data_IF_200988073578
#
_entry.id   IF_200988073578
#
_cell.length_a   1.000
_cell.length_b   1.000
_cell.length_c   1.000
_cell.angle_alpha   90.00
_cell.angle_beta   90.00
_cell.angle_gamma   90.00
#
_symmetry.space_group_name_H-M   'P 1'
#
loop_
_entity.id
_entity.type
_entity.pdbx_description
1 polymer ?
#
# COMPACT_ATOMS: atom_id res chain seq x y z
N UNK A 1 5.21 9.19 -7.00
CA UNK A 1 3.44 9.96 -6.30
C UNK A 1 2.50 9.18 -6.69
N UNK A 2 1.61 8.68 -4.89
CA UNK A 2 0.05 8.52 -5.19
C UNK A 2 -0.64 9.49 -5.19
N UNK A 3 -1.83 9.00 -5.80
CA UNK A 3 -3.19 9.69 -5.55
C UNK A 3 -3.97 8.69 -4.44
N UNK A 4 -4.64 10.07 -3.37
CA UNK A 4 -5.36 9.30 -2.12
C UNK A 4 -6.83 10.27 -2.28
N UNK A 5 -7.75 10.06 -1.84
CA UNK A 5 -8.57 10.85 -1.99
C UNK A 5 -9.81 10.32 -1.11
N UNK A 6 -10.29 11.29 -0.26
CA UNK A 6 -11.11 10.53 0.99
C UNK A 6 -10.76 9.30 1.77
N UNK A 7 -9.44 8.60 1.24
CA UNK A 7 -9.43 7.11 1.95
C UNK A 7 -8.80 6.88 2.76
N UNK A 8 -8.72 6.19 4.01
CA UNK A 8 -8.54 5.94 5.32
C UNK A 8 -7.26 5.04 5.03
N UNK A 9 -5.76 5.81 5.10
CA UNK A 9 -4.53 4.51 5.20
C UNK A 9 -4.25 4.97 6.72
N UNK A 10 -3.92 3.52 6.89
CA UNK A 10 -3.57 3.02 8.72
C UNK A 10 -1.74 2.83 8.22
N UNK A 11 -1.74 2.88 9.79
CA UNK A 11 -0.02 3.36 9.96
C UNK A 11 0.58 2.25 9.46
N UNK A 12 2.11 2.17 8.93
CA UNK A 12 2.56 1.06 8.49
C UNK A 12 2.41 0.36 7.24
N UNK A 13 1.88 1.18 6.29
CA UNK A 13 1.54 0.93 4.89
C UNK A 13 2.77 1.52 3.96
N UNK A 14 3.11 0.35 2.59
CA UNK A 14 3.76 0.91 1.97
C UNK A 14 2.64 1.18 0.71
N UNK A 15 2.36 2.38 0.26
CA UNK A 15 1.74 2.43 -1.18
C UNK A 15 3.39 2.69 -2.09
N UNK A 16 2.97 1.95 -3.15
CA UNK A 16 4.04 1.95 -4.39
C UNK A 16 3.29 3.74 -5.22
N UNK A 17 4.54 3.40 -6.26
CA UNK A 17 4.83 4.83 -7.01
C UNK A 17 3.42 4.50 -7.88
N UNK A 18 2.64 5.93 -8.48
CA UNK A 18 1.73 5.78 -8.99
C UNK A 18 0.47 5.43 -8.21
N UNK A 19 0.50 4.24 -7.40
CA UNK A 19 -1.02 4.26 -7.01
C UNK A 19 -1.99 5.34 -6.79
N UNK A 20 -3.17 4.70 -6.81
CA UNK A 20 -4.49 5.74 -7.35
C UNK A 20 -5.11 4.95 -5.98
N UNK A 21 -5.96 5.81 -5.05
CA UNK A 21 -6.43 5.08 -3.89
C UNK A 21 -7.73 6.10 -3.88
N UNK A 22 -8.82 4.94 -3.87
CA UNK A 22 -9.95 6.04 -4.19
C UNK A 22 -11.01 6.59 -2.82
N UNK A 23 -12.10 6.86 -2.97
CA UNK A 23 -12.99 7.64 -1.53
C UNK A 23 -13.21 6.03 -0.97
N UNK A 24 -13.66 6.26 0.25
CA UNK A 24 -14.08 5.31 1.16
C UNK A 24 -13.06 4.04 1.10
N UNK A 25 -11.90 4.03 0.26
CA UNK A 25 -10.92 3.02 0.25
C UNK A 25 -10.09 2.69 1.89
N UNK A 26 -9.65 1.64 2.58
CA UNK A 26 -9.47 1.55 3.58
C UNK A 26 -8.24 0.48 3.49
N UNK A 27 -6.82 0.97 3.65
CA UNK A 27 -5.56 0.49 3.64
C UNK A 27 -5.24 0.34 4.79
N UNK A 28 -4.71 -0.88 5.58
CA UNK A 28 -4.89 -1.42 6.60
C UNK A 28 -3.18 -1.46 7.00
N UNK A 29 -3.14 -1.85 8.04
CA UNK A 29 -1.85 -1.61 8.92
C UNK A 29 -1.04 -2.83 8.09
N UNK A 30 0.15 -2.54 7.59
CA UNK A 30 1.09 -3.79 7.36
C UNK A 30 0.63 -3.74 5.80
N UNK A 31 -0.58 -3.24 4.93
CA UNK A 31 -0.69 -3.78 3.62
C UNK A 31 0.40 -2.91 2.58
N UNK A 32 0.60 -3.69 1.65
CA UNK A 32 1.36 -3.29 0.42
C UNK A 32 0.29 -2.63 -0.71
N UNK A 33 0.65 -1.37 -1.15
CA UNK A 33 -0.20 -1.59 -2.49
C UNK A 33 0.90 -1.32 -3.63
N UNK A 34 0.96 -1.95 -4.55
CA UNK A 34 1.82 -2.24 -6.10
C UNK A 34 1.83 -0.53 -6.01
N UNK A 35 3.12 -0.69 -7.11
CA UNK A 35 3.24 0.94 -7.98
C UNK A 35 1.65 0.63 -9.08
N UNK A 36 1.53 1.59 -9.24
CA UNK A 36 0.39 2.02 -10.26
C UNK A 36 -0.88 1.36 -9.90
N UNK A 37 -0.98 0.34 -9.10
CA UNK A 37 -2.52 -0.12 -8.77
C UNK A 37 -3.28 0.98 -8.09
N UNK A 38 -4.17 0.54 -8.32
CA UNK A 38 -5.61 1.37 -8.64
C UNK A 38 -6.64 0.59 -7.83
N UNK A 39 -6.94 1.63 -6.44
CA UNK A 39 -7.76 0.47 -5.19
C UNK A 39 -8.86 1.66 -5.56
N UNK A 40 -9.45 0.73 -5.60
CA UNK A 40 -11.03 1.09 -6.11
C UNK A 40 -11.83 2.02 -5.00
N UNK A 41 -13.21 2.64 -4.97
CA UNK A 41 -14.04 3.33 -4.17
C UNK A 41 -14.29 1.71 -2.96
N UNK A 42 -14.23 2.12 -1.73
CA UNK A 42 -14.79 1.06 -0.96
C UNK A 42 -13.95 -0.33 -0.55
N UNK A 43 -12.95 -0.50 -0.99
CA UNK A 43 -11.84 -1.70 -1.27
C UNK A 43 -11.10 -1.66 0.12
N UNK A 44 -11.16 -2.72 0.65
CA UNK A 44 -10.00 -2.46 1.65
C UNK A 44 -9.03 -3.59 1.58
N UNK A 45 -7.82 -2.98 1.64
CA UNK A 45 -6.44 -3.59 1.86
C UNK A 45 -6.13 -4.23 3.09
N UNK A 46 -6.32 -5.56 2.78
CA UNK A 46 -5.97 -6.28 4.02
C UNK A 46 -4.75 -5.96 4.45
N UNK A 47 -4.71 -6.06 6.16
CA UNK A 47 -3.45 -6.48 6.75
C UNK A 47 -2.78 -7.26 6.43
N UNK A 48 -1.33 -7.34 5.96
CA UNK A 48 -0.41 -8.54 5.81
C UNK A 48 -0.76 -8.92 4.34
N UNK A 49 -0.81 -8.22 3.40
CA UNK A 49 -1.07 -8.16 2.08
C UNK A 49 -0.71 -7.30 0.99
N UNK A 50 -0.58 -8.07 -0.15
CA UNK A 50 -0.15 -7.15 -1.34
C UNK A 50 -0.78 -6.96 -2.01
N UNK A 51 -1.28 -6.20 -2.60
CA UNK A 51 -3.04 -5.47 -3.56
C UNK A 51 -1.79 -5.01 -5.04
N UNK A 52 -2.35 -5.33 -6.17
CA UNK A 52 -1.13 -4.91 -7.27
C UNK A 52 -2.56 -5.14 -8.22
N UNK A 53 -2.27 -4.21 -9.29
CA UNK A 53 -3.18 -4.45 -10.86
C UNK A 53 -4.33 -2.66 -10.87
N UNK A 54 -5.20 -3.21 -12.09
CA UNK A 54 -5.82 -2.60 -12.32
C UNK A 54 -7.34 -2.80 -12.96
N UNK A 55 -8.57 -3.12 -12.02
CA UNK A 55 -8.41 -2.95 -10.50
C UNK A 55 -7.75 -3.68 -9.54
N UNK A 56 -7.55 -3.40 -8.47
CA UNK A 56 -6.37 -3.89 -7.64
C UNK A 56 -6.75 -5.03 -7.04
N UNK A 57 -5.93 -6.37 -7.02
CA UNK A 57 -6.53 -7.53 -6.58
C UNK A 57 -5.41 -8.28 -5.44
N UNK A 58 -6.02 -8.57 -4.15
CA UNK A 58 -5.20 -9.50 -3.73
C UNK A 58 -3.87 -10.52 -4.10
N UNK A 59 -2.90 -10.02 -4.07
CA UNK A 59 -1.36 -11.13 -5.13
C UNK A 59 -1.16 -11.64 -3.89
N UNK A 60 -0.66 -11.86 -3.11
CA UNK A 60 0.46 -12.52 -2.13
C UNK A 60 0.29 -11.61 -0.55
N UNK A 61 0.61 -12.79 0.09
CA UNK A 61 1.02 -12.17 1.73
C UNK A 61 2.41 -11.57 1.43
N UNK A 62 2.30 -10.39 2.35
CA UNK A 62 3.71 -9.51 2.78
C UNK A 62 4.60 -10.86 3.41
N UNK A 63 5.88 -10.49 2.63
CA UNK A 63 7.19 -11.56 3.39
C UNK A 63 7.63 -10.96 4.60
N UNK A 64 8.46 -11.53 5.58
CA UNK A 64 8.77 -10.90 6.86
C UNK A 64 9.67 -9.98 6.59
N UNK A 65 10.78 -10.19 5.56
CA UNK A 65 12.05 -9.32 4.89
C UNK A 65 10.79 -7.69 4.35
N UNK A 66 9.78 -7.70 4.03
CA UNK A 66 8.97 -7.09 3.74
C UNK A 66 8.38 -5.95 4.94
N UNK A 67 7.58 -6.84 5.73
CA UNK A 67 7.65 -6.31 6.89
C UNK A 67 8.79 -5.49 7.52
N UNK A 68 10.10 -6.09 7.58
CA UNK A 68 11.11 -5.62 8.40
C UNK A 68 11.19 -4.24 7.49
N UNK A 69 11.42 -4.41 6.45
CA UNK A 69 11.93 -3.28 5.67
C UNK A 69 10.70 -1.84 5.82
N UNK A 70 9.47 -2.30 6.02
CA UNK A 70 8.26 -1.22 6.28
C UNK A 70 8.42 -0.40 7.43
N UNK A 71 9.14 -1.55 8.70
CA UNK A 71 9.38 -1.11 9.82
C UNK A 71 10.40 -0.45 9.87
N UNK A 72 11.78 -0.93 8.78
CA UNK A 72 12.96 0.07 9.21
C UNK A 72 12.58 1.56 8.67
N UNK A 73 11.68 1.55 7.26
CA UNK A 73 11.55 3.09 6.53
C UNK A 73 10.56 3.78 7.86
N UNK A 74 10.31 3.24 7.93
CA UNK A 74 9.26 4.14 9.27
C UNK A 74 10.22 4.69 10.14
N UNK A 75 10.84 4.00 11.19
CA UNK A 75 11.74 3.93 12.23
C UNK A 75 12.50 5.53 11.18
N UNK A 76 12.74 5.41 10.24
CA UNK A 76 13.91 6.10 9.37
C UNK A 76 13.05 7.51 8.83
N UNK A 77 11.57 7.70 9.14
CA UNK A 77 11.13 9.06 8.56
C UNK A 77 10.74 8.65 7.43
N UNK A 78 11.08 7.75 6.57
CA UNK A 78 10.72 7.69 5.29
C UNK A 78 9.21 8.08 4.61
N UNK A 79 8.83 8.58 3.70
CA UNK A 79 7.85 8.77 2.92
C UNK A 79 7.91 6.94 2.49
N UNK A 80 6.20 6.69 2.66
CA UNK A 80 6.32 5.47 2.43
C UNK A 80 5.53 4.67 0.78
N UNK A 81 6.89 5.38 0.13
CA UNK A 81 6.91 5.03 -1.52
C UNK A 81 7.83 3.76 -1.62
N UNK A 82 7.42 3.10 -1.97
CA UNK A 82 8.33 1.76 -2.16
C UNK A 82 8.53 1.97 -4.00
N UNK A 83 9.95 2.18 -4.08
CA UNK A 83 10.94 1.73 -5.42
C UNK A 83 11.26 0.54 -5.39
N UNK A 84 11.10 -0.31 -5.08
CA UNK A 84 11.89 -1.62 -5.13
C UNK A 84 10.28 -2.19 -6.12
N UNK A 85 9.46 -1.82 -6.25
CA UNK A 85 8.70 -2.04 -7.46
C UNK A 85 8.52 -2.25 -8.61
N UNK A 86 10.11 -1.28 -9.30
CA UNK A 86 10.36 -1.04 -10.31
C UNK A 86 10.72 -2.00 -11.33
#
# INVERSE_FOLDING_TARGET
>A
NATVHGATIESNCLIGMGATILDNAVVESGAIVAANALITSGMRVESGWIYAGVPAKKIKEVSKEQQEDIVKRIANDYIMYASWYE
#
